data_IF_033201331052
#
_entry.id   IF_033201331052
#
_cell.length_a   1.000
_cell.length_b   1.000
_cell.length_c   1.000
_cell.angle_alpha   90.00
_cell.angle_beta   90.00
_cell.angle_gamma   90.00
#
_symmetry.space_group_name_H-M   'P 1'
#
loop_
_entity.id
_entity.type
_entity.pdbx_description
1 polymer ?
#
# COMPACT_ATOMS: atom_id res chain seq x y z
N UNK A 1 -11.74 -18.19 1.67
CA UNK A 1 -12.67 -17.27 2.13
C UNK A 1 -11.68 -16.31 3.29
N UNK A 2 -12.11 -14.93 3.22
CA UNK A 2 -11.66 -14.27 4.03
C UNK A 2 -12.78 -14.24 5.15
N UNK A 3 -12.99 -14.33 6.51
CA UNK A 3 -13.84 -14.60 6.98
C UNK A 3 -14.45 -12.96 7.97
N UNK A 4 -15.62 -12.59 8.23
CA UNK A 4 -15.50 -11.13 9.06
C UNK A 4 -14.90 -11.02 10.18
N UNK A 5 -14.75 -12.20 11.22
CA UNK A 5 -14.02 -12.57 12.52
C UNK A 5 -12.83 -12.51 12.32
N UNK A 6 -11.70 -12.77 11.34
CA UNK A 6 -10.64 -12.68 10.83
C UNK A 6 -10.13 -10.99 10.88
N UNK A 7 -11.45 -10.31 9.99
CA UNK A 7 -11.37 -8.70 9.93
C UNK A 7 -11.59 -7.76 11.16
N UNK A 8 -12.51 -8.41 11.92
CA UNK A 8 -12.83 -7.29 13.49
C UNK A 8 -11.31 -7.82 14.08
N UNK A 9 -10.15 -8.33 14.04
CA UNK A 9 -8.62 -8.21 14.88
C UNK A 9 -8.47 -7.09 14.43
N UNK A 10 -7.86 -6.29 13.27
CA UNK A 10 -7.47 -5.19 12.41
C UNK A 10 -7.96 -3.99 13.26
N UNK A 11 -6.92 -3.05 13.47
CA UNK A 11 -7.58 -1.73 14.22
C UNK A 11 -8.04 -0.87 12.84
N UNK A 12 -7.89 -1.03 11.85
CA UNK A 12 -8.14 -0.03 10.74
C UNK A 12 -10.08 -0.52 10.72
N UNK A 13 -10.18 -1.57 11.11
CA UNK A 13 -11.87 -1.80 10.75
C UNK A 13 -12.74 -1.55 12.25
N UNK A 14 -11.83 -1.09 12.99
CA UNK A 14 -12.98 -0.85 14.21
C UNK A 14 -13.94 0.32 14.39
N UNK A 15 -14.86 -0.06 14.31
CA UNK A 15 -16.53 1.33 13.83
C UNK A 15 -17.66 0.68 13.08
N UNK A 16 -16.78 -0.39 12.28
CA UNK A 16 -17.56 -1.68 11.22
C UNK A 16 -18.40 -2.08 11.58
N UNK A 17 -19.93 -2.16 11.40
CA UNK A 17 -20.95 -3.06 11.61
C UNK A 17 -20.70 -4.43 11.09
N UNK A 18 -21.35 -5.33 11.69
CA UNK A 18 -20.69 -6.81 11.44
C UNK A 18 -21.25 -6.95 9.79
N UNK A 19 -22.34 -6.32 8.80
CA UNK A 19 -22.87 -6.11 7.70
C UNK A 19 -21.39 -5.54 6.70
N UNK A 20 -21.00 -4.40 7.30
CA UNK A 20 -20.04 -3.57 6.64
C UNK A 20 -18.70 -4.82 6.62
N UNK A 21 -18.31 -5.65 7.62
CA UNK A 21 -17.18 -6.93 7.62
C UNK A 21 -17.79 -7.90 6.94
N UNK A 22 -18.91 -8.34 6.96
CA UNK A 22 -18.99 -9.15 5.52
C UNK A 22 -18.75 -8.59 4.11
N UNK A 23 -19.46 -7.68 3.80
CA UNK A 23 -19.18 -6.66 2.43
C UNK A 23 -17.86 -7.38 2.38
N UNK A 24 -16.75 -6.63 3.23
CA UNK A 24 -15.34 -6.69 3.01
C UNK A 24 -14.58 -8.15 2.71
N UNK A 25 -15.44 -9.06 3.71
CA UNK A 25 -15.37 -10.34 3.73
C UNK A 25 -15.17 -11.00 1.97
N UNK A 26 -16.46 -10.22 1.15
CA UNK A 26 -16.87 -10.54 0.40
C UNK A 26 -15.78 -10.28 -0.81
N UNK A 27 -15.27 -9.11 -0.67
CA UNK A 27 -14.35 -8.45 -1.70
C UNK A 27 -13.18 -8.75 -1.56
N UNK A 28 -12.61 -9.58 -0.77
CA UNK A 28 -11.56 -9.73 -0.26
C UNK A 28 -11.02 -11.44 -0.31
N UNK A 29 -9.42 -11.75 -0.88
CA UNK A 29 -9.13 -12.85 -0.92
C UNK A 29 -7.61 -12.55 -0.01
N UNK A 30 -7.05 -13.97 0.38
CA UNK A 30 -6.01 -14.12 0.50
C UNK A 30 -4.28 -14.47 -0.22
N UNK A 31 -3.57 -13.54 -0.10
CA UNK A 31 -2.14 -13.64 -1.27
C UNK A 31 -1.42 -14.09 -0.65
N UNK A 32 -0.45 -14.81 -0.80
CA UNK A 32 0.83 -15.00 -0.64
C UNK A 32 2.07 -14.93 -1.60
N UNK A 33 2.98 -14.38 -0.49
CA UNK A 33 4.19 -13.39 -1.48
C UNK A 33 5.45 -13.87 -0.99
N UNK A 34 6.59 -14.36 -2.22
CA UNK A 34 7.45 -14.61 -1.27
C UNK A 34 8.10 -13.07 -1.24
N UNK A 35 9.57 -13.25 -0.62
CA UNK A 35 10.37 -12.02 -0.45
C UNK A 35 11.15 -11.80 -1.68
N UNK A 36 10.91 -10.28 -1.90
CA UNK A 36 11.13 -9.69 -3.22
C UNK A 36 10.10 -9.55 -4.10
N UNK A 37 9.01 -10.33 -4.08
CA UNK A 37 7.78 -9.86 -4.65
C UNK A 37 7.38 -8.55 -4.93
N UNK A 38 6.76 -7.78 -5.84
CA UNK A 38 6.50 -6.36 -6.34
C UNK A 38 5.15 -6.39 -6.17
N UNK A 39 4.10 -6.23 -5.33
CA UNK A 39 2.93 -5.61 -5.57
C UNK A 39 2.25 -5.43 -6.60
N UNK A 40 2.76 -3.78 -6.60
CA UNK A 40 2.46 -2.92 -7.44
C UNK A 40 3.71 -2.24 -7.43
N UNK A 41 3.85 -1.23 -9.10
CA UNK A 41 5.27 -0.44 -9.43
C UNK A 41 4.43 1.24 -9.10
N UNK A 42 4.61 2.05 -8.90
CA UNK A 42 5.27 3.55 -9.08
C UNK A 42 4.15 3.92 -10.33
N UNK A 43 3.04 4.67 -10.10
CA UNK A 43 2.19 5.30 -11.18
C UNK A 43 1.66 4.10 -11.75
N UNK A 44 1.16 2.70 -11.12
CA UNK A 44 0.47 2.33 -11.93
C UNK A 44 -0.91 2.15 -11.48
N UNK A 45 -1.76 2.01 -12.64
CA UNK A 45 -3.22 2.10 -11.77
C UNK A 45 -3.50 1.04 -11.30
N UNK A 46 -4.35 1.49 -9.66
CA UNK A 46 -4.46 0.29 -8.56
C UNK A 46 -5.66 0.37 -8.54
N UNK A 47 -6.09 -0.96 -8.17
CA UNK A 47 -7.86 -1.32 -8.17
C UNK A 47 -7.67 -2.59 -6.76
N UNK A 48 -6.43 -2.33 -6.25
CA UNK A 48 -6.34 -2.74 -4.91
C UNK A 48 -6.05 -2.93 -3.52
N UNK A 49 -6.39 -2.64 -2.73
CA UNK A 49 -5.92 -2.51 -1.25
C UNK A 49 -5.58 -3.39 -0.28
N UNK A 50 -4.78 -3.32 0.35
CA UNK A 50 -4.22 -4.53 0.98
C UNK A 50 -3.74 -4.54 2.58
N UNK A 51 -3.85 -5.35 3.36
CA UNK A 51 -3.47 -5.69 4.73
C UNK A 51 -2.50 -6.65 4.85
N UNK A 52 -1.67 -6.68 5.49
CA UNK A 52 -0.74 -7.31 6.29
C UNK A 52 -0.81 -8.40 7.22
N UNK A 53 -0.77 -9.53 6.64
CA UNK A 53 -1.14 -10.26 7.69
C UNK A 53 0.01 -11.11 8.46
N UNK A 54 1.18 -11.38 7.71
CA UNK A 54 2.45 -11.60 8.67
C UNK A 54 3.34 -11.41 7.02
N UNK A 55 4.40 -10.95 8.08
CA UNK A 55 6.09 -10.58 7.03
C UNK A 55 6.00 -9.12 7.23
N UNK A 56 6.60 -8.66 6.56
CA UNK A 56 6.99 -7.02 5.93
C UNK A 56 6.70 -6.51 4.48
N UNK A 57 6.28 -5.64 4.23
CA UNK A 57 5.96 -4.86 3.23
C UNK A 57 7.03 -3.42 3.13
N UNK A 58 7.53 -3.37 1.87
CA UNK A 58 8.64 -2.09 1.86
C UNK A 58 7.31 -1.12 0.77
N UNK A 59 7.64 0.10 1.11
CA UNK A 59 7.41 1.25 0.10
C UNK A 59 8.33 1.39 -0.14
N UNK A 60 8.19 1.24 -2.10
CA UNK A 60 9.26 1.41 -2.45
C UNK A 60 9.57 2.61 -3.85
N UNK A 61 10.57 3.40 -4.20
CA UNK A 61 10.62 3.87 -4.98
C UNK A 61 11.67 3.75 -5.91
N UNK A 62 11.49 3.64 -7.30
CA UNK A 62 12.40 3.61 -8.20
C UNK A 62 13.47 5.21 -8.99
N UNK A 63 14.62 4.18 -8.58
CA UNK A 63 15.79 5.42 -8.59
C UNK A 63 17.01 4.95 -9.40
N UNK A 64 17.78 5.67 -10.35
CA UNK A 64 18.56 5.16 -11.24
C UNK A 64 19.95 4.61 -9.94
N UNK A 65 20.26 3.37 -10.36
CA UNK A 65 21.31 2.66 -9.21
C UNK A 65 22.71 3.76 -9.72
N UNK A 66 22.96 3.93 -8.31
CA UNK A 66 24.08 4.37 -8.29
C UNK A 66 25.68 4.44 -8.44
N UNK A 67 25.69 2.81 -8.56
CA UNK A 67 27.17 1.92 -8.82
C UNK A 67 27.62 1.66 -10.58
N UNK A 68 26.91 2.31 -11.43
CA UNK A 68 27.11 2.18 -13.21
C UNK A 68 27.81 3.17 -13.45
N UNK A 69 28.95 3.22 -13.82
CA UNK A 69 29.42 4.35 -14.78
C UNK A 69 28.69 4.53 -15.73
N UNK A 70 27.64 5.74 -16.08
CA UNK A 70 26.73 6.13 -16.98
C UNK A 70 27.58 6.86 -17.89
N UNK A 71 27.87 6.12 -19.34
CA UNK A 71 28.40 6.45 -20.17
C UNK A 71 27.65 8.08 -21.13
N UNK A 72 28.08 8.77 -21.69
CA UNK A 72 26.88 9.68 -22.42
C UNK A 72 26.42 9.16 -23.22
N UNK A 73 26.05 7.63 -24.13
CA UNK A 73 26.03 6.68 -24.66
C UNK A 73 24.72 6.41 -24.01
N UNK A 74 24.59 5.86 -23.19
CA UNK A 74 23.23 5.17 -22.10
C UNK A 74 22.65 6.10 -22.18
N UNK A 75 22.59 7.82 -22.07
CA UNK A 75 21.67 8.76 -21.77
C UNK A 75 20.76 8.55 -23.26
N UNK A 76 20.58 8.17 -24.53
CA UNK A 76 19.83 7.85 -25.57
C UNK A 76 19.44 6.51 -25.49
N UNK A 77 19.82 5.59 -24.66
CA UNK A 77 19.15 4.32 -25.08
C UNK A 77 18.22 4.31 -23.61
N UNK A 78 17.40 3.79 -23.41
CA UNK A 78 16.25 3.21 -22.14
C UNK A 78 17.14 2.22 -21.53
N UNK A 79 18.58 2.86 -20.86
CA UNK A 79 19.18 1.39 -20.79
C UNK A 79 19.75 1.64 -19.18
N UNK A 80 18.97 2.82 -18.24
CA UNK A 80 19.25 3.01 -17.42
C UNK A 80 19.46 1.48 -16.22
N UNK A 81 19.98 1.30 -15.35
CA UNK A 81 19.97 0.43 -14.28
C UNK A 81 19.22 1.43 -13.55
N UNK A 82 17.98 0.73 -12.73
CA UNK A 82 17.34 1.30 -11.77
C UNK A 82 17.29 0.15 -10.64
N UNK A 83 17.32 0.79 -9.67
CA UNK A 83 17.18 -0.01 -8.05
C UNK A 83 15.73 0.49 -7.35
N UNK A 84 14.99 -0.56 -6.65
CA UNK A 84 14.26 0.20 -5.53
C UNK A 84 14.64 0.42 -4.15
N UNK A 85 14.44 1.47 -3.78
CA UNK A 85 15.06 2.06 -2.43
C UNK A 85 13.95 2.26 -1.81
N UNK A 86 13.68 1.43 -0.73
CA UNK A 86 12.99 1.31 0.20
C UNK A 86 12.94 2.73 1.67
N UNK A 87 11.57 3.63 1.13
CA UNK A 87 11.42 4.73 1.82
C UNK A 87 10.57 4.34 3.42
N UNK A 88 9.79 3.31 3.67
CA UNK A 88 9.49 2.98 4.67
C UNK A 88 8.58 1.32 4.49
N UNK A 89 8.25 0.93 5.76
CA UNK A 89 7.69 -0.53 5.77
C UNK A 89 6.38 -0.33 6.33
N UNK A 90 5.82 -1.38 6.70
CA UNK A 90 4.65 -1.82 6.61
C UNK A 90 4.51 -3.22 7.11
N UNK A 91 4.26 -3.61 8.47
CA UNK A 91 4.37 -4.43 9.21
C UNK A 91 2.92 -5.25 9.25
N UNK A 92 2.40 -6.51 10.07
CA UNK A 92 1.21 -6.53 10.37
C UNK A 92 0.03 -6.24 10.51
N UNK A 93 -1.18 -5.93 10.54
CA UNK A 93 -2.53 -4.98 10.52
C UNK A 93 -2.13 -3.48 9.84
N UNK A 94 -1.33 -3.24 9.44
CA UNK A 94 -1.28 -2.06 8.40
C UNK A 94 -1.89 -2.16 7.33
N UNK A 95 -2.28 -1.43 6.50
CA UNK A 95 -2.67 -1.15 5.11
C UNK A 95 -1.53 -0.48 4.16
N UNK A 96 -1.59 -1.18 3.01
CA UNK A 96 -0.97 -0.57 1.65
C UNK A 96 -2.30 -0.68 0.82
N UNK A 97 -1.58 0.59 -0.86
CA UNK A 97 -2.36 0.36 -1.79
C UNK A 97 -3.85 1.22 -1.67
N UNK A 98 -4.25 2.04 -0.80
CA UNK A 98 -4.73 3.19 -0.25
C UNK A 98 -5.73 3.66 -1.43
N UNK A 99 -4.33 4.20 -2.23
CA UNK A 99 -4.35 4.66 -2.93
C UNK A 99 -5.50 4.17 -4.71
N UNK A 100 -5.53 3.28 -4.55
CA UNK A 100 -7.08 2.13 -4.91
C UNK A 100 -8.45 2.88 -4.90
N UNK A 101 -8.53 3.11 -3.81
CA UNK A 101 -9.92 4.14 -3.15
C UNK A 101 -9.82 5.43 -3.39
N UNK A 102 -8.76 6.06 -3.94
CA UNK A 102 -8.71 7.76 -4.15
C UNK A 102 -8.55 8.21 -5.88
N UNK A 103 -9.05 8.74 -5.90
CA UNK A 103 -8.83 9.18 -7.61
C UNK A 103 -7.71 10.14 -7.59
N UNK A 104 -6.83 9.74 -8.52
CA UNK A 104 -7.21 8.85 -9.79
C UNK A 104 -6.87 7.72 -9.98
N UNK A 105 -7.02 7.09 -8.57
CA UNK A 105 -6.49 5.23 -8.20
C UNK A 105 -4.79 4.90 -8.85
N UNK A 106 -3.86 5.70 -8.74
CA UNK A 106 -2.37 5.31 -9.14
C UNK A 106 -1.41 5.25 -7.71
N UNK A 107 -1.16 4.45 -7.83
CA UNK A 107 -0.27 4.22 -7.12
C UNK A 107 1.07 5.56 -6.91
N UNK A 108 1.35 5.90 -5.64
CA UNK A 108 1.85 7.07 -5.33
C UNK A 108 3.41 6.66 -5.43
N UNK A 109 3.77 5.55 -4.97
CA UNK A 109 4.83 4.34 -4.75
C UNK A 109 4.39 3.33 -5.00
N UNK A 110 5.44 2.22 -5.40
CA UNK A 110 5.68 0.75 -5.29
C UNK A 110 5.56 0.14 -4.56
N UNK A 111 5.32 -0.85 -4.00
CA UNK A 111 5.45 -1.94 -2.96
C UNK A 111 5.81 -3.27 -3.04
N UNK A 112 6.79 -4.14 -2.17
CA UNK A 112 7.36 -4.62 -2.49
C UNK A 112 7.59 -5.59 -0.93
N UNK A 113 7.70 -7.16 -1.57
CA UNK A 113 7.67 -7.84 0.00
C UNK A 113 9.25 -8.06 0.33
N UNK A 114 9.29 -7.37 1.18
CA UNK A 114 11.05 -7.50 2.37
C UNK A 114 11.22 -8.94 3.16
N UNK A 115 10.21 -9.21 2.95
CA UNK A 115 10.23 -11.10 3.34
C UNK A 115 9.18 -11.77 3.16
N UNK A 116 8.79 -13.01 2.70
CA UNK A 116 7.47 -13.50 2.45
C UNK A 116 6.62 -13.07 3.43
N UNK A 117 5.16 -12.57 2.74
CA UNK A 117 4.51 -11.85 3.16
C UNK A 117 2.75 -12.94 2.82
N UNK A 118 2.47 -12.86 3.84
CA UNK A 118 0.85 -13.39 3.61
C UNK A 118 0.00 -11.93 3.84
N UNK A 119 -1.26 -11.73 2.83
CA UNK A 119 -1.59 -10.46 2.78
C UNK A 119 -2.96 -10.68 2.55
N UNK A 120 -4.36 -9.83 3.11
CA UNK A 120 -5.11 -9.83 2.62
C UNK A 120 -5.66 -8.55 0.97
N UNK A 121 -6.16 -9.06 0.10
CA UNK A 121 -6.25 -7.90 -0.73
C UNK A 121 -7.61 -8.02 -0.74
N UNK A 122 -8.25 -6.44 -1.03
CA UNK A 122 -9.42 -6.33 -1.15
C UNK A 122 -9.85 -5.61 -2.53
N UNK A 123 -10.79 -5.87 -2.90
CA UNK A 123 -11.22 -4.76 -4.74
C UNK A 123 -11.38 -3.72 -4.37
N UNK A 124 -10.57 -2.53 -4.87
CA UNK A 124 -11.51 -1.83 -4.79
C UNK A 124 -12.59 -0.92 -5.40
N UNK A 125 -12.60 -1.84 -6.68
CA UNK A 125 -13.87 -1.41 -7.54
C UNK A 125 -15.21 -1.94 -6.83
N UNK A 126 -15.01 -3.28 -6.41
CA UNK A 126 -16.55 -3.64 -5.69
C UNK A 126 -16.23 -2.89 -4.19
N UNK A 127 -15.46 -2.34 -3.77
CA UNK A 127 -15.74 -1.58 -2.66
C UNK A 127 -15.94 -0.21 -2.99
N UNK A 128 -16.17 0.50 -3.87
CA UNK A 128 -16.44 1.60 -4.54
C UNK A 128 -17.70 1.65 -4.44
N UNK A 129 -18.09 0.36 -5.23
CA UNK A 129 -20.12 0.26 -5.63
C UNK A 129 -21.00 -0.02 -4.37
N UNK A 130 -19.89 -0.74 -3.32
CA UNK A 130 -20.37 -1.01 -1.94
C UNK A 130 -20.60 0.41 -1.16
N UNK A 131 -19.55 1.55 -1.24
CA UNK A 131 -19.71 2.82 -0.56
C UNK A 131 -20.57 3.28 -1.22
N UNK A 132 -21.03 3.07 -2.72
CA UNK A 132 -22.28 4.14 -3.02
C UNK A 132 -23.60 3.65 -2.98
N UNK A 133 -23.59 1.94 -2.58
CA UNK A 133 -24.76 1.46 -2.01
C UNK A 133 -25.20 1.86 -0.46
N UNK A 134 -24.17 2.05 0.28
CA UNK A 134 -24.10 2.31 1.53
C UNK A 134 -23.17 3.62 1.75
N UNK A 135 -23.69 4.81 1.71
CA UNK A 135 -22.80 5.60 1.86
C UNK A 135 -22.43 6.12 3.35
N UNK A 136 -23.02 5.57 4.22
CA UNK A 136 -22.19 5.45 5.83
C UNK A 136 -21.21 4.92 5.86
N UNK A 137 -20.91 3.24 4.76
CA UNK A 137 -20.13 2.82 5.11
C UNK A 137 -19.18 3.39 3.91
N UNK A 138 -19.16 3.90 3.07
CA UNK A 138 -18.46 4.91 2.54
C UNK A 138 -17.67 5.63 3.40
N UNK A 139 -18.34 6.15 3.95
CA UNK A 139 -18.17 7.72 5.04
C UNK A 139 -17.20 7.16 5.85
N UNK A 140 -17.26 6.07 7.00
CA UNK A 140 -16.33 5.50 7.53
C UNK A 140 -14.86 5.07 6.75
N UNK A 141 -15.37 4.27 5.79
CA UNK A 141 -13.84 3.82 5.01
C UNK A 141 -13.13 4.73 4.65
N UNK A 142 -13.27 5.43 3.94
CA UNK A 142 -12.61 7.15 3.86
C UNK A 142 -12.16 7.69 4.97
N UNK A 143 -12.60 7.87 5.78
CA UNK A 143 -12.01 8.13 7.09
C UNK A 143 -10.64 7.16 7.31
N UNK A 144 -10.91 6.07 7.81
CA UNK A 144 -9.95 5.22 7.63
C UNK A 144 -8.79 5.49 6.82
N UNK A 145 -9.09 5.35 6.01
CA UNK A 145 -8.32 6.08 4.16
C UNK A 145 -7.48 6.95 4.76
N UNK A 146 -8.19 8.18 5.10
CA UNK A 146 -7.43 9.37 5.65
C UNK A 146 -6.46 9.35 6.76
N UNK A 147 -7.27 8.56 7.91
CA UNK A 147 -6.31 8.19 8.61
C UNK A 147 -4.81 7.43 8.71
N UNK A 148 -5.15 6.94 7.71
CA UNK A 148 -3.78 5.88 6.95
C UNK A 148 -2.97 6.80 6.57
N UNK A 149 -3.60 7.69 5.77
CA UNK A 149 -2.62 8.77 4.71
C UNK A 149 -1.89 9.65 5.65
N UNK A 150 -2.86 10.56 6.45
CA UNK A 150 -2.15 11.04 7.68
C UNK A 150 -1.36 10.97 8.41
N UNK A 151 -1.18 9.20 9.00
CA UNK A 151 -0.19 8.54 9.32
C UNK A 151 1.08 8.79 8.82
N UNK A 152 1.29 7.88 7.18
CA UNK A 152 2.18 8.22 6.37
C UNK A 152 2.85 9.62 6.08
N UNK A 153 1.96 10.10 6.15
CA UNK A 153 2.41 12.13 5.71
C UNK A 153 3.22 12.31 7.22
N UNK A 154 3.09 11.98 8.33
CA UNK A 154 3.59 12.48 9.75
C UNK A 154 5.32 11.61 9.57
N UNK A 155 5.10 9.97 9.66
CA UNK A 155 6.15 9.27 9.36
C UNK A 155 6.99 9.82 8.40
N UNK A 156 7.01 9.89 7.09
CA UNK A 156 7.70 10.77 5.84
C UNK A 156 8.06 11.74 6.35
N UNK A 157 7.28 12.86 6.49
CA UNK A 157 7.83 14.13 7.63
C UNK A 157 9.33 14.11 8.84
N UNK A 158 8.87 13.39 9.40
CA UNK A 158 10.02 12.95 10.70
C UNK A 158 11.33 12.47 10.09
N UNK A 159 11.02 11.38 9.43
CA UNK A 159 12.13 10.32 9.05
C UNK A 159 13.06 12.07 7.38
N UNK A 160 12.29 12.90 6.99
CA UNK A 160 13.00 13.76 6.43
C UNK A 160 13.76 14.95 7.45
N UNK A 161 13.20 15.09 8.22
CA UNK A 161 13.67 15.61 9.08
C UNK A 161 14.77 15.41 9.64
N UNK A 162 14.69 13.76 9.97
CA UNK A 162 16.04 13.34 10.76
C UNK A 162 17.51 13.72 9.99
N UNK A 163 17.15 13.34 8.66
CA UNK A 163 18.04 13.52 7.66
C UNK A 163 18.62 14.66 7.63
N UNK A 164 17.58 15.78 7.76
CA UNK A 164 18.20 16.93 7.44
C UNK A 164 19.13 17.68 8.98
N UNK A 165 18.68 17.21 9.85
CA UNK A 165 19.45 17.14 11.27
C UNK A 165 20.73 16.48 11.38
N UNK A 166 20.70 15.41 10.92
CA UNK A 166 21.76 14.23 10.70
C UNK A 166 22.78 14.72 9.79
N UNK A 167 22.46 16.00 8.81
CA UNK A 167 23.68 16.32 7.72
C UNK A 167 24.21 17.61 8.04
N UNK A 168 23.65 18.61 9.13
CA UNK A 168 24.23 19.84 9.63
C UNK A 168 25.00 19.70 10.77
#
# INVERSE_FOLDING_TARGET
MISPELLRRYPVFVGLSHENLVTLANTAKELSAEEGHMFFYEGEELHEMFIVMEGAVGIVVEVPAQNVEHSVADQLTSGYETEHVVLSAVGPGEVFGWSGLVPPYESMAGAKALTSCRVIVFDCLALLEAFKADCRFGFLMMEKTAQVIRGRLRDQRMESLAQVVTAA
#
